data_IF_628508057409
#
_entry.id   IF_628508057409
#
_cell.length_a   1.000
_cell.length_b   1.000
_cell.length_c   1.000
_cell.angle_alpha   90.00
_cell.angle_beta   90.00
_cell.angle_gamma   90.00
#
_symmetry.space_group_name_H-M   'P 1'
#
loop_
_entity.id
_entity.type
_entity.pdbx_description
1 polymer ?
#
# COMPACT_ATOMS: atom_id res chain seq x y z
N UNK A 1 -26.67 -49.81 -23.24
CA UNK A 1 -25.99 -48.88 -21.74
C UNK A 1 -24.96 -48.76 -21.74
N UNK A 2 -23.80 -49.27 -21.39
CA UNK A 2 -22.20 -49.51 -21.38
C UNK A 2 -21.72 -48.23 -22.75
N UNK A 3 -21.97 -48.54 -24.01
CA UNK A 3 -21.57 -47.54 -24.97
C UNK A 3 -22.09 -45.97 -24.66
N UNK A 4 -22.92 -45.34 -24.35
CA UNK A 4 -23.82 -44.71 -24.42
C UNK A 4 -22.62 -43.53 -22.77
N UNK A 5 -22.32 -44.58 -21.81
CA UNK A 5 -21.35 -44.28 -21.27
C UNK A 5 -20.28 -43.68 -20.98
N UNK A 6 -19.36 -44.49 -22.18
CA UNK A 6 -18.26 -44.73 -22.32
C UNK A 6 -18.17 -43.38 -23.28
N UNK A 7 -19.38 -42.73 -24.08
CA UNK A 7 -19.31 -41.52 -24.94
C UNK A 7 -19.36 -40.36 -23.93
N UNK A 8 -19.67 -40.52 -23.36
CA UNK A 8 -20.37 -39.14 -21.90
C UNK A 8 -19.23 -38.93 -21.36
N UNK A 9 -18.27 -39.87 -21.06
CA UNK A 9 -16.97 -39.40 -20.29
C UNK A 9 -15.70 -39.42 -20.94
N UNK A 10 -15.90 -39.63 -22.30
CA UNK A 10 -14.80 -38.99 -23.63
C UNK A 10 -15.03 -37.59 -23.62
N UNK A 11 -16.66 -36.86 -23.72
CA UNK A 11 -16.79 -35.65 -24.23
C UNK A 11 -16.25 -35.19 -23.01
N UNK A 12 -16.45 -35.40 -21.76
CA UNK A 12 -16.01 -34.95 -20.33
C UNK A 12 -14.82 -34.61 -20.40
N UNK A 13 -13.93 -36.05 -20.41
CA UNK A 13 -12.18 -35.65 -20.56
C UNK A 13 -11.91 -34.76 -22.01
N UNK A 14 -12.76 -34.63 -22.91
CA UNK A 14 -12.30 -33.87 -23.76
C UNK A 14 -12.50 -32.32 -23.80
N UNK A 15 -13.76 -32.26 -22.81
CA UNK A 15 -14.13 -30.74 -22.53
C UNK A 15 -12.99 -29.94 -21.23
N UNK A 16 -12.33 -30.83 -20.32
CA UNK A 16 -11.70 -30.53 -19.40
C UNK A 16 -9.91 -30.52 -20.53
N UNK A 17 -10.14 -31.48 -21.15
CA UNK A 17 -8.48 -31.17 -22.03
C UNK A 17 -8.61 -30.27 -22.57
N UNK A 18 -9.69 -29.97 -22.95
CA UNK A 18 -9.65 -28.04 -24.19
C UNK A 18 -9.85 -27.22 -23.19
N UNK A 19 -10.47 -27.34 -21.69
CA UNK A 19 -10.54 -26.16 -21.12
C UNK A 19 -8.67 -26.21 -20.02
N UNK A 20 -8.19 -27.21 -19.93
CA UNK A 20 -6.96 -27.10 -19.52
C UNK A 20 -5.92 -26.15 -20.61
N UNK A 21 -6.21 -27.20 -21.96
CA UNK A 21 -5.22 -26.47 -23.39
C UNK A 21 -5.54 -24.88 -23.37
N UNK A 22 -6.75 -24.51 -23.38
CA UNK A 22 -7.49 -22.87 -23.19
C UNK A 22 -6.70 -22.14 -22.37
N UNK A 23 -6.58 -22.56 -21.24
CA UNK A 23 -5.98 -21.93 -19.26
C UNK A 23 -4.47 -21.79 -20.15
N UNK A 24 -3.57 -22.86 -20.51
CA UNK A 24 -2.00 -23.20 -20.79
C UNK A 24 -1.95 -21.77 -21.63
N UNK A 25 -3.01 -21.54 -22.94
CA UNK A 25 -2.39 -20.80 -23.88
C UNK A 25 -2.55 -19.51 -23.21
N UNK A 26 -4.08 -19.21 -22.68
CA UNK A 26 -3.94 -17.91 -21.44
C UNK A 26 -2.75 -17.71 -20.46
N UNK A 27 -2.38 -18.33 -20.23
CA UNK A 27 -1.31 -18.41 -19.39
C UNK A 27 0.02 -18.31 -19.88
N UNK A 28 0.25 -19.16 -21.45
CA UNK A 28 1.57 -18.24 -22.23
C UNK A 28 1.81 -16.59 -22.61
N UNK A 29 0.37 -16.03 -22.81
CA UNK A 29 0.22 -14.69 -23.53
C UNK A 29 0.92 -14.33 -21.86
N UNK A 30 2.16 -13.41 -22.05
CA UNK A 30 2.43 -12.30 -20.94
C UNK A 30 1.50 -11.29 -20.61
N UNK A 31 1.79 -10.65 -19.36
CA UNK A 31 0.82 -9.50 -19.27
C UNK A 31 0.54 -8.40 -20.49
N UNK A 32 -0.52 -7.99 -20.18
CA UNK A 32 -1.09 -7.16 -21.54
C UNK A 32 -0.25 -5.79 -21.69
N UNK A 33 0.23 -5.49 -22.44
CA UNK A 33 1.17 -4.37 -22.81
C UNK A 33 0.81 -2.73 -22.03
N UNK A 34 1.51 -2.40 -21.42
CA UNK A 34 1.02 -0.93 -20.79
C UNK A 34 0.62 0.11 -21.97
N UNK A 35 -0.69 0.96 -21.52
CA UNK A 35 -1.01 1.60 -22.31
C UNK A 35 0.22 3.29 -22.47
N UNK A 36 0.11 3.38 -24.02
CA UNK A 36 1.36 4.37 -24.58
C UNK A 36 1.07 5.61 -23.46
N UNK A 37 -0.11 5.86 -23.44
CA UNK A 37 -0.93 7.18 -22.57
C UNK A 37 -0.06 7.05 -20.94
N UNK A 38 -0.14 6.49 -20.64
CA UNK A 38 0.69 5.73 -19.32
C UNK A 38 1.87 6.25 -19.35
N UNK A 39 2.70 5.36 -20.41
CA UNK A 39 3.78 5.45 -20.22
C UNK A 39 4.36 6.96 -20.96
N UNK A 40 3.38 7.91 -21.57
CA UNK A 40 3.79 8.95 -21.79
C UNK A 40 3.41 10.10 -20.89
N UNK A 41 3.24 9.68 -19.89
CA UNK A 41 2.38 10.58 -18.55
C UNK A 41 3.51 10.31 -17.79
N UNK A 42 4.46 8.97 -17.55
CA UNK A 42 5.69 8.64 -16.82
C UNK A 42 6.75 9.39 -17.24
N UNK A 43 7.08 9.41 -18.42
CA UNK A 43 8.47 10.18 -19.28
C UNK A 43 8.43 11.86 -18.93
N UNK A 44 7.21 12.27 -18.18
CA UNK A 44 7.25 13.58 -17.84
C UNK A 44 8.07 13.58 -16.54
N UNK A 45 8.62 12.98 -15.81
CA UNK A 45 9.31 12.39 -14.56
C UNK A 45 10.68 12.52 -15.01
N UNK A 46 11.18 13.30 -14.32
CA UNK A 46 13.22 13.63 -14.37
C UNK A 46 13.87 11.98 -14.60
N UNK A 47 14.89 11.87 -15.30
CA UNK A 47 15.33 10.79 -15.26
C UNK A 47 15.71 10.13 -13.86
N UNK A 48 15.79 8.95 -13.54
CA UNK A 48 16.04 8.37 -12.59
C UNK A 48 16.27 6.83 -12.53
N UNK A 49 17.97 6.71 -12.34
CA UNK A 49 18.89 5.11 -12.77
C UNK A 49 18.21 4.79 -11.61
N UNK A 50 18.27 3.21 -11.74
CA UNK A 50 18.87 2.12 -10.45
C UNK A 50 20.21 2.29 -10.23
N UNK A 51 21.29 3.05 -10.77
CA UNK A 51 22.90 3.27 -10.01
C UNK A 51 22.22 4.41 -8.72
N UNK A 52 21.39 5.54 -9.41
CA UNK A 52 20.86 6.55 -8.61
C UNK A 52 20.23 5.74 -7.22
N UNK A 53 19.59 4.94 -7.21
CA UNK A 53 18.75 4.46 -6.25
C UNK A 53 19.77 3.95 -5.10
N UNK A 54 20.60 2.74 -6.36
CA UNK A 54 21.53 1.98 -5.36
C UNK A 54 22.47 2.81 -4.56
N UNK A 55 22.42 4.12 -4.80
CA UNK A 55 23.45 5.35 -3.80
C UNK A 55 22.87 5.62 -3.26
N UNK A 56 21.43 5.83 -3.51
CA UNK A 56 20.64 6.16 -2.09
C UNK A 56 20.25 5.19 -1.21
N UNK A 57 20.42 4.02 -1.37
CA UNK A 57 20.21 3.04 0.04
C UNK A 57 21.51 2.84 0.92
N UNK A 58 22.62 3.54 0.73
CA UNK A 58 23.29 4.35 1.56
C UNK A 58 23.27 5.82 2.06
N UNK A 59 23.40 6.45 1.15
CA UNK A 59 23.13 8.06 1.20
C UNK A 59 21.76 8.23 2.69
N UNK A 60 20.87 7.86 2.30
CA UNK A 60 19.80 8.16 3.09
C UNK A 60 19.32 7.40 4.37
N UNK A 61 20.50 6.16 4.30
CA UNK A 61 20.09 5.14 5.25
C UNK A 61 19.92 5.67 6.68
N UNK A 62 18.65 5.21 7.48
CA UNK A 62 18.25 5.55 9.03
C UNK A 62 19.00 4.34 10.01
N UNK A 63 19.98 3.24 9.58
CA UNK A 63 20.23 2.15 9.85
C UNK A 63 21.43 2.62 11.11
N UNK A 64 21.14 2.49 12.35
CA UNK A 64 21.49 2.65 13.40
C UNK A 64 21.24 4.04 14.03
N UNK A 65 20.23 4.54 13.55
CA UNK A 65 19.77 5.55 14.26
C UNK A 65 19.19 5.49 15.71
N UNK A 66 18.78 4.79 15.76
CA UNK A 66 17.70 4.43 16.96
C UNK A 66 18.66 2.99 17.93
N UNK A 67 19.75 2.96 17.22
CA UNK A 67 20.32 1.61 17.85
C UNK A 67 20.36 0.68 17.24
N UNK A 68 21.49 -0.35 17.43
CA UNK A 68 21.50 -1.88 16.25
C UNK A 68 20.13 -2.83 16.54
N UNK A 69 19.68 -3.02 17.30
CA UNK A 69 18.30 -3.82 18.21
C UNK A 69 17.43 -3.00 17.01
N UNK A 70 17.06 -2.13 16.98
CA UNK A 70 15.57 -1.12 16.66
C UNK A 70 15.05 -1.54 15.32
N UNK A 71 13.88 -2.11 15.64
CA UNK A 71 12.98 -2.53 14.89
C UNK A 71 11.57 -1.83 14.27
N UNK A 72 11.34 -0.53 14.92
CA UNK A 72 11.01 0.43 14.68
C UNK A 72 10.78 1.37 13.62
N UNK A 73 12.00 1.85 13.54
CA UNK A 73 12.32 2.93 12.03
C UNK A 73 12.25 4.78 12.32
N UNK A 74 11.13 4.61 11.84
CA UNK A 74 10.67 6.35 12.04
C UNK A 74 9.64 6.19 13.02
N UNK A 75 8.91 5.28 13.01
CA UNK A 75 7.83 5.35 14.29
C UNK A 75 8.11 5.90 15.22
N UNK A 76 9.86 5.69 16.07
CA UNK A 76 10.64 6.31 17.01
C UNK A 76 10.49 8.29 16.81
N UNK A 77 10.05 8.82 15.60
CA UNK A 77 9.48 9.78 15.78
C UNK A 77 8.25 10.42 16.26
N UNK A 78 7.62 9.34 16.39
CA UNK A 78 6.14 8.85 17.02
C UNK A 78 6.67 9.51 18.91
N UNK A 79 7.37 9.95 19.03
CA UNK A 79 7.28 10.58 20.87
C UNK A 79 5.86 10.49 21.48
N UNK A 80 5.72 10.67 22.77
CA UNK A 80 4.38 10.92 23.58
C UNK A 80 4.20 12.55 23.35
N UNK A 81 5.02 13.69 23.42
CA UNK A 81 4.69 15.06 23.26
C UNK A 81 4.14 14.94 21.92
N UNK A 82 4.66 14.64 20.61
CA UNK A 82 3.86 14.34 19.63
C UNK A 82 2.77 13.79 19.36
N UNK A 83 2.18 12.80 20.22
CA UNK A 83 1.00 12.31 20.20
C UNK A 83 0.25 13.44 20.60
N UNK A 84 0.35 13.95 22.04
CA UNK A 84 -0.04 14.76 22.61
C UNK A 84 -0.60 16.35 22.12
N UNK A 85 0.30 16.25 21.14
CA UNK A 85 0.63 17.88 19.79
C UNK A 85 -0.51 17.23 19.05
N UNK A 86 -0.75 16.09 18.44
CA UNK A 86 -1.56 15.31 17.20
C UNK A 86 -2.52 15.57 17.70
N UNK A 87 -3.37 14.70 19.47
CA UNK A 87 -4.19 15.00 20.05
C UNK A 87 -5.21 16.35 20.04
N UNK A 88 -4.32 17.39 20.05
CA UNK A 88 -5.14 18.83 19.86
C UNK A 88 -6.08 19.20 18.85
N UNK A 89 -5.65 18.59 17.63
CA UNK A 89 -6.26 18.69 16.55
C UNK A 89 -7.42 18.12 16.21
N UNK A 90 -7.96 16.99 17.34
CA UNK A 90 -9.58 16.99 17.20
C UNK A 90 -10.00 17.89 18.26
N UNK A 91 -10.87 18.61 16.69
CA UNK A 91 -11.41 20.11 17.30
C UNK A 91 -13.17 20.09 17.31
N UNK A 92 -13.32 19.08 16.36
CA UNK A 92 -14.54 19.00 15.74
C UNK A 92 -15.77 17.75 16.21
N UNK A 93 -14.42 16.32 16.25
CA UNK A 93 -15.07 15.32 17.41
C UNK A 93 -15.51 14.32 15.84
N UNK A 94 -15.11 15.01 14.62
CA UNK A 94 -15.80 14.10 13.43
C UNK A 94 -14.72 12.88 13.10
N UNK A 95 -15.13 11.65 12.78
CA UNK A 95 -14.45 10.88 12.73
C UNK A 95 -14.82 9.96 11.17
N UNK A 96 -13.67 10.33 10.68
CA UNK A 96 -13.58 9.38 9.03
C UNK A 96 -12.81 7.93 9.31
N UNK A 97 -13.25 6.52 8.55
CA UNK A 97 -12.09 5.79 7.98
C UNK A 97 -11.49 6.13 7.11
N UNK A 98 -10.06 5.51 7.36
CA UNK A 98 -9.00 5.98 5.90
C UNK A 98 -8.67 4.37 5.46
N UNK A 99 -9.15 3.52 6.09
CA UNK A 99 -9.50 2.64 5.35
C UNK A 99 -10.91 1.92 4.29
N UNK A 100 -10.24 1.40 3.05
CA UNK A 100 -11.28 0.80 2.25
C UNK A 100 -12.25 -0.34 2.93
N UNK A 101 -12.97 -0.97 2.20
CA UNK A 101 -13.74 -2.25 2.64
C UNK A 101 -13.29 -3.31 2.03
N UNK A 102 -12.88 -4.49 2.74
CA UNK A 102 -12.68 -5.40 2.39
C UNK A 102 -13.33 -6.07 1.18
N UNK A 103 -12.55 -6.15 0.19
CA UNK A 103 -13.02 -6.66 -1.37
C UNK A 103 -12.95 -8.50 -1.10
N UNK A 104 -14.09 -8.68 -1.83
CA UNK A 104 -14.28 -10.21 -2.18
C UNK A 104 -14.31 -10.17 -3.70
N UNK A 105 -14.12 -9.40 -4.01
CA UNK A 105 -14.45 -9.09 -5.64
C UNK A 105 -12.86 -9.60 -6.45
N UNK A 106 -12.58 -10.32 -7.35
CA UNK A 106 -12.45 -11.06 -8.51
C UNK A 106 -11.87 -9.97 -9.41
N UNK A 107 -10.68 -8.88 -9.37
CA UNK A 107 -11.10 -7.62 -10.50
C UNK A 107 -9.66 -7.50 -11.19
N UNK A 108 -9.34 -6.99 -11.74
CA UNK A 108 -7.87 -6.58 -12.48
C UNK A 108 -7.37 -6.06 -11.49
N UNK A 109 -7.40 -5.15 -10.30
CA UNK A 109 -6.59 -4.12 -9.52
C UNK A 109 -6.68 -5.38 -8.22
N UNK A 110 -7.07 -6.66 -8.01
CA UNK A 110 -7.31 -7.19 -6.85
C UNK A 110 -6.50 -8.51 -7.43
N UNK A 111 -5.29 -8.77 -6.96
CA UNK A 111 -4.32 -10.07 -7.35
C UNK A 111 -4.67 -11.25 -6.95
N UNK A 112 -5.72 -11.22 -5.80
CA UNK A 112 -5.22 -12.66 -4.93
C UNK A 112 -4.27 -13.29 -4.50
N UNK A 113 -3.60 -12.58 -3.98
CA UNK A 113 -2.46 -13.40 -3.02
C UNK A 113 -3.17 -14.36 -2.37
N UNK A 114 -4.14 -15.15 -2.38
CA UNK A 114 -4.92 -16.22 -1.76
C UNK A 114 -5.98 -16.09 -1.80
N UNK A 115 -6.86 -17.01 -1.22
CA UNK A 115 -8.59 -16.83 -1.69
C UNK A 115 -9.46 -15.95 -0.22
N UNK A 116 -9.92 -15.16 -0.95
CA UNK A 116 -10.48 -14.22 -0.40
C UNK A 116 -11.96 -14.86 0.30
N UNK A 117 -12.29 -14.68 1.34
CA UNK A 117 -13.44 -15.25 1.97
C UNK A 117 -14.15 -14.88 2.84
N UNK A 118 -15.09 -14.97 2.90
CA UNK A 118 -15.86 -14.51 4.53
C UNK A 118 -17.00 -15.80 4.41
N UNK A 119 -17.16 -16.52 5.24
CA UNK A 119 -18.40 -17.24 5.72
C UNK A 119 -18.90 -17.49 7.13
N UNK A 120 -20.45 -17.57 6.87
CA UNK A 120 -20.63 -18.25 8.50
C UNK A 120 -20.67 -19.51 9.00
N UNK A 121 -19.79 -19.92 10.31
CA UNK A 121 -19.72 -20.85 10.51
C UNK A 121 -20.96 -21.95 11.77
N UNK A 122 -22.18 -21.66 11.75
CA UNK A 122 -22.87 -22.13 12.81
C UNK A 122 -24.37 -21.36 12.31
N UNK A 123 -24.55 -21.06 10.69
CA UNK A 123 -25.76 -21.13 10.38
C UNK A 123 -26.03 -22.50 9.80
N UNK A 124 -27.64 -22.68 10.47
CA UNK A 124 -28.48 -23.80 9.86
C UNK A 124 -28.46 -23.56 8.73
N UNK A 125 -28.54 -24.63 7.73
CA UNK A 125 -28.19 -24.65 6.28
C UNK A 125 -29.77 -24.83 5.80
N UNK A 126 -30.23 -25.60 6.70
CA UNK A 126 -32.00 -25.56 6.02
C UNK A 126 -32.85 -24.28 6.51
N UNK A 127 -32.84 -23.62 7.43
CA UNK A 127 -33.50 -22.28 7.93
C UNK A 127 -33.05 -21.14 7.83
N UNK A 128 -31.47 -21.35 8.14
CA UNK A 128 -30.80 -20.12 7.88
C UNK A 128 -30.28 -19.29 9.28
N UNK A 129 -30.92 -20.27 10.39
CA UNK A 129 -31.33 -19.56 11.68
C UNK A 129 -30.12 -19.57 12.40
N UNK A 130 -29.84 -18.60 13.48
CA UNK A 130 -29.09 -18.79 14.33
C UNK A 130 -29.09 -18.13 15.83
N UNK A 131 -28.99 -18.38 17.03
CA UNK A 131 -28.52 -17.75 18.19
C UNK A 131 -27.42 -17.03 18.40
N UNK A 132 -26.36 -17.28 18.10
CA UNK A 132 -25.04 -16.50 18.16
C UNK A 132 -24.06 -16.59 16.65
N UNK A 133 -24.10 -15.64 15.62
CA UNK A 133 -23.38 -15.46 14.73
C UNK A 133 -22.47 -16.14 15.01
N UNK A 134 -21.43 -16.80 14.18
CA UNK A 134 -19.75 -16.54 14.22
C UNK A 134 -19.59 -16.81 12.69
N UNK A 135 -18.35 -16.32 12.43
CA UNK A 135 -18.11 -16.04 11.07
C UNK A 135 -16.45 -16.44 10.88
N UNK A 136 -15.76 -16.42 9.90
CA UNK A 136 -14.48 -16.51 9.52
C UNK A 136 -14.24 -15.77 8.08
N UNK A 137 -12.85 -15.03 8.32
CA UNK A 137 -12.74 -14.20 6.99
C UNK A 137 -11.56 -14.86 6.62
N UNK A 138 -11.01 -15.10 5.55
CA UNK A 138 -9.16 -15.34 4.77
C UNK A 138 -9.30 -14.16 3.73
N UNK A 139 -8.51 -13.42 3.52
CA UNK A 139 -8.29 -12.76 2.52
C UNK A 139 -6.54 -12.38 2.41
N UNK A 140 -5.77 -12.45 1.48
CA UNK A 140 -4.28 -11.40 1.23
C UNK A 140 -4.70 -10.61 1.41
N UNK A 141 -3.68 -9.78 2.97
CA UNK A 141 -2.97 -8.80 3.10
C UNK A 141 -3.22 -7.94 2.18
N UNK A 142 -1.69 -7.77 1.38
CA UNK A 142 -1.13 -7.37 0.19
C UNK A 142 -1.82 -7.15 -1.16
N UNK A 143 -3.52 -7.76 -0.93
CA UNK A 143 -4.05 -7.47 -2.28
C UNK A 143 -4.27 -5.92 -2.88
N UNK A 144 -4.63 -6.04 -4.16
CA UNK A 144 -4.70 -4.65 -4.58
C UNK A 144 -5.95 -3.95 -4.29
N UNK A 145 -6.59 -4.22 -3.41
CA UNK A 145 -8.00 -3.65 -2.75
C UNK A 145 -8.01 -3.50 -1.40
N UNK A 146 -7.16 -4.20 -0.82
CA UNK A 146 -7.40 -4.00 0.62
C UNK A 146 -6.48 -3.30 1.21
N UNK A 147 -6.49 -2.16 1.98
CA UNK A 147 -6.08 -1.34 2.75
C UNK A 147 -5.24 -1.92 3.92
N UNK A 148 -3.58 -1.67 3.46
CA UNK A 148 -2.68 -2.26 4.43
C UNK A 148 -1.71 -1.56 4.87
N UNK A 149 -1.14 -2.03 6.13
CA UNK A 149 0.23 -1.01 6.56
C UNK A 149 1.56 -2.05 6.78
N UNK A 150 2.71 -1.95 5.73
CA UNK A 150 3.59 -3.04 5.32
C UNK A 150 4.68 -2.91 6.86
N UNK A 151 4.95 -3.53 7.22
CA UNK A 151 6.19 -4.09 8.19
C UNK A 151 7.13 -3.75 7.25
N UNK A 152 8.62 -3.34 7.76
CA UNK A 152 9.54 -3.08 7.48
C UNK A 152 10.39 -4.63 7.45
N UNK A 153 10.13 -5.48 7.10
CA UNK A 153 10.56 -6.84 7.03
C UNK A 153 9.94 -7.24 5.27
N UNK A 154 8.95 -6.48 5.40
CA UNK A 154 7.68 -6.81 3.79
C UNK A 154 8.57 -6.52 2.60
N UNK A 155 9.97 -5.44 2.93
CA UNK A 155 10.86 -5.30 1.69
C UNK A 155 12.17 -5.42 2.37
N UNK A 156 13.48 -6.66 1.04
CA UNK A 156 14.42 -6.29 1.57
C UNK A 156 15.60 -5.95 0.33
N UNK A 157 16.93 -5.82 0.59
CA UNK A 157 18.19 -5.45 0.21
C UNK A 157 18.77 -6.70 -0.89
N UNK A 158 19.41 -6.65 -1.50
CA UNK A 158 20.10 -7.79 -1.54
C UNK A 158 21.67 -7.62 -1.55
N UNK A 159 22.19 -8.11 -0.52
CA UNK A 159 23.72 -8.08 -0.23
C UNK A 159 24.24 -9.06 0.65
N UNK A 160 25.45 -9.18 -0.24
CA UNK A 160 26.58 -10.30 -0.15
C UNK A 160 25.60 -11.45 -0.66
N UNK A 161 24.90 -11.53 -1.45
CA UNK A 161 24.21 -13.10 -1.85
C UNK A 161 23.03 -13.44 -0.43
N UNK A 162 22.66 -12.09 0.08
CA UNK A 162 21.39 -12.30 1.16
C UNK A 162 20.35 -11.38 1.25
N UNK A 163 19.25 -11.50 1.47
CA UNK A 163 18.10 -10.50 1.62
C UNK A 163 18.67 -9.71 3.22
N UNK A 164 18.86 -7.92 2.94
CA UNK A 164 18.73 -7.51 4.20
C UNK A 164 17.57 -6.50 4.31
N UNK A 165 16.84 -6.61 5.68
CA UNK A 165 15.18 -5.63 5.77
C UNK A 165 16.51 -4.66 6.69
N UNK A 166 15.60 -3.96 7.19
CA UNK A 166 15.66 -2.29 7.62
C UNK A 166 16.57 -2.79 9.16
N UNK A 167 17.68 -1.65 9.54
CA UNK A 167 18.29 -1.39 10.71
C UNK A 167 19.53 -2.77 10.33
N UNK A 168 19.91 -3.08 8.84
CA UNK A 168 20.82 -4.44 8.57
C UNK A 168 20.80 -5.82 9.12
N UNK A 169 19.22 -6.13 9.39
CA UNK A 169 18.98 -6.76 10.11
C UNK A 169 18.53 -7.96 9.22
N UNK A 170 19.11 -9.23 9.08
CA UNK A 170 18.87 -10.55 7.98
C UNK A 170 17.25 -10.43 7.94
N UNK A 171 16.79 -11.26 6.14
CA UNK A 171 15.51 -10.84 6.33
C UNK A 171 15.19 -12.76 6.56
N UNK A 172 14.91 -13.13 8.10
CA UNK A 172 14.86 -14.66 8.65
C UNK A 172 13.41 -14.71 8.31
N UNK A 173 12.99 -15.47 7.21
CA UNK A 173 11.58 -15.62 7.07
C UNK A 173 11.29 -17.50 7.29
N UNK A 174 10.59 -17.70 7.63
CA UNK A 174 9.95 -19.07 7.21
C UNK A 174 7.92 -18.99 7.09
N UNK A 175 7.57 -20.31 7.41
CA UNK A 175 6.30 -20.09 7.27
C UNK A 175 5.62 -19.61 8.11
N UNK A 176 6.06 -19.14 9.42
CA UNK A 176 5.26 -18.76 10.50
C UNK A 176 5.45 -17.38 10.52
N UNK A 177 6.44 -16.20 9.21
CA UNK A 177 6.82 -14.79 9.17
C UNK A 177 7.76 -14.59 9.21
N UNK A 178 7.94 -13.34 9.88
CA UNK A 178 9.25 -12.45 9.93
C UNK A 178 9.76 -12.87 11.65
N UNK A 179 11.05 -13.27 11.75
CA UNK A 179 11.63 -13.15 12.71
C UNK A 179 11.87 -11.82 13.52
N UNK A 180 12.05 -10.27 12.42
CA UNK A 180 12.56 -9.36 12.82
C UNK A 180 11.61 -8.46 11.84
N UNK A 181 11.48 -7.54 12.63
CA UNK A 181 11.13 -6.46 11.40
C UNK A 181 9.74 -6.53 11.26
N UNK A 182 9.09 -7.35 12.15
CA UNK A 182 7.29 -7.99 11.64
C UNK A 182 6.69 -6.90 12.15
N UNK A 183 5.42 -7.00 12.02
CA UNK A 183 4.50 -6.21 12.18
C UNK A 183 4.02 -5.66 13.31
N UNK A 184 4.28 -6.90 14.34
CA UNK A 184 3.63 -6.87 15.85
C UNK A 184 5.38 -5.88 16.40
N UNK A 185 6.18 -5.64 15.82
CA UNK A 185 7.25 -4.71 16.39
C UNK A 185 7.30 -3.36 15.82
N UNK A 186 6.25 -2.63 15.90
CA UNK A 186 5.95 -1.48 15.69
C UNK A 186 5.05 -0.91 16.98
N UNK A 187 4.48 -1.59 18.24
CA UNK A 187 3.70 -1.38 19.04
C UNK A 187 2.56 -1.55 19.31
N UNK A 188 2.20 -0.83 20.17
CA UNK A 188 0.74 -0.56 20.52
C UNK A 188 -0.49 -0.44 19.47
N UNK A 189 0.08 0.46 18.58
CA UNK A 189 -0.76 1.21 17.82
C UNK A 189 0.00 2.71 17.81
N UNK A 190 -0.42 3.29 17.08
CA UNK A 190 0.19 4.76 16.51
C UNK A 190 -0.77 5.81 16.41
N UNK A 191 -0.21 6.95 17.16
CA UNK A 191 -1.14 7.75 17.16
C UNK A 191 -0.70 9.59 16.58
N UNK A 192 -0.85 9.90 16.06
CA UNK A 192 0.22 11.34 15.36
C UNK A 192 -0.85 12.24 14.54
N UNK A 193 -0.02 12.97 14.24
CA UNK A 193 -0.47 14.13 13.06
C UNK A 193 -0.74 13.21 11.23
N UNK A 194 -1.81 13.35 11.16
CA UNK A 194 -1.73 12.90 9.91
C UNK A 194 -2.01 14.34 9.12
N UNK A 195 -1.45 14.15 7.94
CA UNK A 195 -1.55 15.73 6.69
C UNK A 195 -1.91 14.64 5.39
N UNK A 196 -3.32 14.89 5.22
CA UNK A 196 -3.11 14.66 3.43
C UNK A 196 -2.93 15.47 2.78
N UNK A 197 -2.45 15.21 1.48
CA UNK A 197 -2.02 15.39 0.19
C UNK A 197 -2.93 14.98 -0.99
N UNK A 198 -4.06 15.79 -0.75
CA UNK A 198 -4.81 15.72 -2.07
C UNK A 198 -4.48 16.20 -2.85
N UNK A 199 -3.99 15.54 -4.37
CA UNK A 199 -3.37 16.03 -5.63
C UNK A 199 -4.80 16.51 -6.36
N UNK A 200 -5.48 15.85 -6.57
CA UNK A 200 -6.61 16.15 -7.75
C UNK A 200 -7.46 17.52 -7.12
N UNK A 201 -7.41 17.86 -6.00
CA UNK A 201 -8.36 18.85 -5.41
C UNK A 201 -7.14 19.96 -5.64
N UNK A 202 -5.46 20.01 -5.75
CA UNK A 202 -5.02 21.11 -6.19
C UNK A 202 -4.58 21.06 -7.82
N UNK A 203 -4.81 20.10 -7.76
CA UNK A 203 -4.75 20.14 -10.08
C UNK A 203 -5.90 20.04 -10.56
N UNK A 204 -7.19 20.25 -9.86
CA UNK A 204 -8.81 20.76 -10.11
C UNK A 204 -8.72 19.55 -11.06
N UNK A 205 -8.81 18.61 -10.64
CA UNK A 205 -8.90 16.92 -11.67
C UNK A 205 -9.67 15.94 -10.43
N UNK A 206 -10.29 15.03 -11.18
CA UNK A 206 -11.30 14.53 -10.18
C UNK A 206 -10.01 13.05 -9.89
N UNK A 207 -9.57 12.50 -10.57
CA UNK A 207 -8.24 11.80 -10.43
C UNK A 207 -7.40 11.93 -11.07
N UNK A 208 -5.86 11.77 -10.49
CA UNK A 208 -4.73 11.64 -10.93
C UNK A 208 -5.08 10.42 -12.51
N UNK A 209 -4.98 10.55 -13.53
CA UNK A 209 -4.64 9.56 -14.42
C UNK A 209 -3.32 8.16 -14.30
N UNK A 210 -3.22 7.27 -14.30
CA UNK A 210 -2.09 6.29 -14.44
C UNK A 210 -1.17 6.69 -14.94
N UNK A 211 -0.17 6.57 -14.35
CA UNK A 211 1.07 6.74 -15.04
C UNK A 211 1.73 8.22 -14.10
N UNK A 212 0.99 9.36 -14.00
CA UNK A 212 0.98 10.50 -13.32
C UNK A 212 1.70 10.60 -12.15
N UNK A 213 3.02 11.07 -12.28
CA UNK A 213 4.45 11.11 -10.96
C UNK A 213 4.00 12.56 -10.28
N UNK A 214 3.78 12.20 -9.31
CA UNK A 214 3.97 13.22 -7.67
C UNK A 214 5.72 13.39 -7.94
N UNK A 215 6.44 14.60 -7.65
CA UNK A 215 7.75 15.06 -7.51
C UNK A 215 7.44 16.33 -6.08
N UNK A 216 8.74 15.98 -5.86
CA UNK A 216 8.66 17.37 -4.83
C UNK A 216 8.31 18.71 -5.31
N UNK A 217 8.20 19.20 -6.27
CA UNK A 217 7.36 20.46 -6.31
C UNK A 217 5.77 20.44 -6.30
N UNK A 218 5.36 19.14 -6.83
CA UNK A 218 4.29 19.37 -6.41
C UNK A 218 3.94 18.79 -4.77
N UNK A 219 4.69 18.52 -3.93
CA UNK A 219 3.93 17.87 -2.95
C UNK A 219 4.97 19.86 -1.94
N UNK A 220 5.65 20.46 -2.79
CA UNK A 220 6.00 21.81 -1.33
C UNK A 220 4.99 22.66 -2.56
N UNK A 221 4.63 22.44 -3.62
CA UNK A 221 2.96 23.53 -4.09
C UNK A 221 2.05 22.75 -3.32
N UNK A 222 2.06 21.84 -2.68
CA UNK A 222 0.42 21.37 -2.03
C UNK A 222 1.08 22.06 -0.70
N UNK A 223 2.16 22.21 0.84
CA UNK A 223 2.42 22.68 1.30
C UNK A 223 2.14 24.08 1.44
N UNK A 224 2.24 24.85 0.06
CA UNK A 224 1.88 26.17 0.04
C UNK A 224 0.33 26.43 -0.05
N UNK A 225 -0.66 25.53 -0.90
CA UNK A 225 -1.60 25.71 -1.34
C UNK A 225 -2.62 25.06 0.14
N UNK A 226 -2.30 24.26 1.10
CA UNK A 226 -3.03 23.88 2.04
C UNK A 226 -2.52 24.55 3.52
N UNK A 227 -1.74 25.44 3.43
CA UNK A 227 -1.06 26.36 4.26
C UNK A 227 -0.49 25.13 5.13
N UNK A 228 0.37 24.06 5.60
CA UNK A 228 1.07 23.08 6.26
C UNK A 228 2.18 23.12 5.80
N UNK A 229 2.73 22.54 6.31
CA UNK A 229 4.35 22.30 6.50
C UNK A 229 4.43 20.59 7.31
N UNK A 230 4.57 19.54 5.97
CA UNK A 230 4.78 18.50 6.41
C UNK A 230 6.17 18.28 7.04
N UNK A 231 6.53 17.29 8.88
CA UNK A 231 7.26 17.64 9.12
C UNK A 231 7.83 15.91 10.30
N UNK A 232 8.76 15.95 11.16
CA UNK A 232 8.84 14.90 11.75
C UNK A 232 7.95 14.50 12.80
N UNK A 233 7.66 13.19 12.29
CA UNK A 233 6.55 12.57 13.27
C UNK A 233 5.03 12.20 12.66
N UNK A 234 4.99 12.83 11.36
CA UNK A 234 3.83 13.07 10.75
C UNK A 234 3.71 11.46 10.10
N UNK A 235 2.21 11.40 9.81
CA UNK A 235 1.83 10.60 8.93
C UNK A 235 0.90 10.89 7.43
N UNK A 236 1.90 10.95 6.40
CA UNK A 236 2.24 11.93 5.39
C UNK A 236 1.01 10.80 4.52
N UNK A 237 -0.26 11.53 4.12
CA UNK A 237 -0.95 10.60 3.00
C UNK A 237 -1.28 11.31 1.90
N UNK A 238 -1.31 10.39 0.82
CA UNK A 238 -1.27 11.03 -0.56
C UNK A 238 -2.27 10.31 -1.58
N UNK A 239 -3.73 11.37 -1.69
CA UNK A 239 -4.25 11.18 -2.39
C UNK A 239 -4.71 11.08 -3.90
N UNK A 240 -4.17 10.38 -4.77
CA UNK A 240 -4.29 10.31 -6.02
C UNK A 240 -5.99 10.11 -6.64
N UNK A 241 -6.57 9.99 -6.16
CA UNK A 241 -8.03 9.62 -6.55
C UNK A 241 -8.33 8.63 -6.95
N UNK A 242 -7.67 7.44 -6.62
CA UNK A 242 -8.19 6.46 -7.54
C UNK A 242 -9.38 5.46 -7.02
N UNK A 243 -9.70 6.01 -6.34
CA UNK A 243 -11.05 4.75 -5.16
C UNK A 243 -12.39 5.61 -6.44
N UNK A 244 -12.27 7.37 -6.49
CA UNK A 244 -12.60 7.87 -7.39
C UNK A 244 -12.96 7.61 -9.00
N UNK A 245 -11.65 6.96 -9.85
CA UNK A 245 -11.85 6.69 -10.67
C UNK A 245 -12.39 5.28 -10.76
N UNK A 246 -12.06 4.21 -9.77
CA UNK A 246 -12.75 2.88 -9.49
C UNK A 246 -13.96 2.67 -10.01
N UNK A 247 -14.00 3.64 -9.32
CA UNK A 247 -16.01 3.93 -9.04
C UNK A 247 -16.64 3.95 -10.50
N UNK A 248 -16.08 4.95 -11.23
CA UNK A 248 -16.80 5.76 -12.26
C UNK A 248 -16.08 5.07 -13.61
N UNK A 249 -15.00 4.52 -13.31
CA UNK A 249 -14.58 3.44 -14.58
C UNK A 249 -14.59 2.43 -14.82
N UNK A 250 -14.57 1.93 -13.46
CA UNK A 250 -14.41 0.44 -13.21
C UNK A 250 -12.91 0.40 -12.51
N UNK A 251 -12.22 -1.43 -12.22
CA UNK A 251 -11.07 -1.86 -12.17
C UNK A 251 -10.33 -1.52 -13.26
N UNK A 252 -8.84 -1.42 -12.58
CA UNK A 252 -7.90 -1.69 -13.99
C UNK A 252 -6.61 -2.35 -13.04
N UNK A 253 -5.59 -2.61 -14.09
CA UNK A 253 -4.33 -3.39 -13.71
C UNK A 253 -3.65 -2.42 -12.79
N UNK A 254 -4.03 -1.81 -11.69
CA UNK A 254 -3.71 -0.91 -10.99
C UNK A 254 -2.08 -1.17 -10.36
N UNK A 255 -1.92 -2.28 -10.18
CA UNK A 255 -0.58 -2.83 -9.72
C UNK A 255 0.64 -2.25 -11.02
N UNK A 256 0.72 -2.48 -11.99
CA UNK A 256 1.11 -1.74 -13.06
C UNK A 256 1.07 -0.41 -13.74
N UNK A 257 0.26 0.01 -13.29
CA UNK A 257 -0.53 1.27 -14.13
C UNK A 257 -1.47 2.16 -13.05
N UNK A 258 -0.72 3.04 -12.00
CA UNK A 258 -1.01 4.04 -11.31
C UNK A 258 -0.40 5.38 -11.48
N UNK A 259 -0.90 6.57 -10.43
CA UNK A 259 -0.64 7.52 -10.26
C UNK A 259 0.28 7.35 -8.62
N UNK A 260 1.38 8.10 -8.96
CA UNK A 260 2.32 7.48 -7.39
C UNK A 260 3.30 8.74 -7.23
N UNK A 261 4.29 8.60 -6.40
CA UNK A 261 5.04 8.94 -5.93
C UNK A 261 6.45 8.72 -6.71
N UNK A 262 6.99 9.52 -7.54
CA UNK A 262 8.50 9.34 -8.12
C UNK A 262 9.06 9.17 -7.48
N UNK A 263 10.12 8.18 -7.79
CA UNK A 263 11.53 7.80 -6.71
C UNK A 263 12.30 8.84 -6.29
N UNK A 264 12.43 9.53 -7.61
CA UNK A 264 13.14 11.15 -6.82
C UNK A 264 12.31 11.78 -5.54
N UNK A 265 11.64 11.51 -4.79
CA UNK A 265 11.05 12.18 -3.75
C UNK A 265 11.57 11.88 -2.56
N UNK A 266 12.80 10.31 -2.75
CA UNK A 266 13.16 9.70 -1.44
C UNK A 266 14.06 10.88 -0.55
N UNK A 267 14.52 11.68 -1.29
CA UNK A 267 15.89 12.63 -0.19
C UNK A 267 15.24 13.76 0.48
N UNK A 268 13.91 14.11 -0.02
CA UNK A 268 13.10 15.23 0.41
C UNK A 268 12.11 14.27 1.81
N UNK A 269 11.52 13.18 1.31
CA UNK A 269 11.08 12.21 2.52
C UNK A 269 11.60 11.83 3.45
N UNK A 270 12.93 11.71 3.21
CA UNK A 270 14.45 11.64 4.56
C UNK A 270 14.24 12.74 5.25
N UNK A 271 14.37 14.09 4.19
CA UNK A 271 14.45 15.53 4.89
C UNK A 271 13.21 15.88 6.04
N UNK A 272 12.24 15.28 5.97
CA UNK A 272 10.93 15.68 6.00
C UNK A 272 10.76 14.48 7.57
N UNK A 273 11.27 13.61 8.18
CA UNK A 273 11.27 12.55 9.41
C UNK A 273 10.05 12.28 9.45
N UNK A 274 9.36 11.67 8.24
CA UNK A 274 7.94 11.52 8.25
C UNK A 274 7.99 10.06 8.96
N UNK A 275 6.89 9.67 9.80
CA UNK A 275 6.50 8.13 10.59
C UNK A 275 5.69 7.14 9.83
N UNK A 276 4.83 7.80 9.00
CA UNK A 276 4.53 6.76 8.03
C UNK A 276 4.02 6.95 7.20
N UNK A 277 4.08 6.63 5.49
CA UNK A 277 3.97 7.24 4.37
C UNK A 277 2.34 6.44 3.84
N UNK A 278 1.55 7.05 3.32
CA UNK A 278 0.27 6.63 2.58
C UNK A 278 -0.03 7.10 1.18
N UNK A 279 -0.48 5.88 0.53
CA UNK A 279 -1.28 6.19 -0.35
C UNK A 279 -2.95 5.46 -0.40
N UNK A 280 -3.69 6.27 -1.25
CA UNK A 280 -4.74 5.96 -1.91
C UNK A 280 -4.61 4.39 -2.76
N UNK A 281 -3.53 4.52 -3.47
CA UNK A 281 -3.04 3.64 -4.67
C UNK A 281 -1.53 2.58 -4.04
N UNK A 282 -0.76 2.08 -4.58
CA UNK A 282 -0.08 2.19 -4.25
C UNK A 282 0.98 3.09 -4.29
N UNK A 283 2.11 3.54 -3.48
CA UNK A 283 2.47 4.38 -3.15
C UNK A 283 3.90 5.07 -4.76
N UNK A 284 4.59 4.08 -4.96
CA UNK A 284 5.03 4.31 -5.95
C UNK A 284 4.45 4.66 -7.59
N UNK A 285 4.72 5.71 -8.14
CA UNK A 285 3.70 5.64 -9.60
C UNK A 285 4.38 4.11 -10.64
N UNK A 286 3.61 3.62 -10.97
CA UNK A 286 3.51 2.95 -11.77
C UNK A 286 3.34 2.84 -13.43
N UNK A 287 4.19 2.84 -14.42
CA UNK A 287 5.75 2.39 -14.83
C UNK A 287 6.52 3.49 -13.98
N UNK A 288 7.31 2.92 -12.72
CA UNK A 288 8.01 3.83 -12.02
C UNK A 288 8.76 4.54 -13.11
N UNK A 289 9.46 4.49 -14.06
CA UNK A 289 10.01 5.35 -14.88
C UNK A 289 11.72 5.63 -14.69
N UNK A 290 12.23 4.17 -14.06
CA UNK A 290 13.29 4.02 -13.37
C UNK A 290 14.08 3.34 -14.23
N UNK A 291 14.95 3.80 -14.78
CA UNK A 291 16.10 2.70 -16.06
C UNK A 291 16.86 1.94 -15.20
N UNK A 292 16.59 0.66 -15.52
CA UNK A 292 17.28 -0.24 -14.60
C UNK A 292 16.68 -1.54 -14.62
N UNK A 293 17.14 -2.83 -13.66
CA UNK A 293 16.33 -4.19 -13.50
C UNK A 293 16.42 -4.11 -11.61
N UNK A 294 15.41 -4.49 -11.35
CA UNK A 294 15.61 -5.17 -9.90
C UNK A 294 14.03 -4.78 -9.33
N UNK A 295 13.74 -5.08 -8.51
CA UNK A 295 12.61 -4.52 -7.14
C UNK A 295 12.89 -2.94 -6.93
N UNK A 296 13.92 -2.50 -6.94
CA UNK A 296 14.56 -1.07 -6.68
C UNK A 296 14.35 -0.48 -7.67
N UNK A 297 14.43 -0.70 -8.94
CA UNK A 297 13.88 0.32 -9.97
C UNK A 297 12.55 -0.19 -10.42
N UNK A 298 11.43 -1.36 -10.42
CA UNK A 298 10.22 -1.29 -9.89
C UNK A 298 9.35 -0.30 -8.84
N UNK A 299 9.91 -0.99 -7.96
CA UNK A 299 9.46 -0.06 -6.78
C UNK A 299 10.18 0.79 -5.79
N UNK A 300 10.63 1.65 -6.32
CA UNK A 300 12.01 2.55 -5.72
C UNK A 300 11.52 3.30 -4.25
N UNK A 301 10.31 3.64 -4.59
CA UNK A 301 9.11 4.44 -3.31
C UNK A 301 9.48 3.06 -1.79
N UNK A 302 8.78 1.91 -2.26
CA UNK A 302 9.27 0.52 -1.29
C UNK A 302 10.27 0.17 -1.02
N UNK A 303 10.84 0.05 -1.82
CA UNK A 303 12.67 -0.08 -1.27
C UNK A 303 13.12 0.76 -0.51
N UNK A 304 13.06 2.05 -0.71
CA UNK A 304 13.89 3.31 0.05
C UNK A 304 13.10 3.18 1.40
N UNK A 305 12.11 4.12 1.32
CA UNK A 305 10.84 3.62 2.37
C UNK A 305 11.49 2.65 3.96
N UNK A 306 10.98 1.19 2.94
CA UNK A 306 10.74 0.04 4.16
C UNK A 306 12.30 -0.06 4.32
N UNK A 307 12.71 -0.37 3.76
CA UNK A 307 14.27 -1.33 3.90
C UNK A 307 15.56 -0.04 4.41
N UNK A 308 15.26 0.96 3.80
CA UNK A 308 16.19 1.91 4.12
C UNK A 308 16.48 2.91 4.82
N UNK A 309 14.90 3.38 5.06
CA UNK A 309 14.46 4.67 5.97
C UNK A 309 13.84 3.86 7.37
N UNK A 310 13.16 2.81 7.01
CA UNK A 310 12.51 2.29 7.92
C UNK A 310 11.07 3.03 8.37
N UNK A 311 10.89 3.57 7.34
CA UNK A 311 9.24 4.29 6.93
C UNK A 311 8.58 3.24 6.72
N UNK A 312 7.04 2.67 7.64
CA UNK A 312 6.09 1.75 7.24
C UNK A 312 5.05 2.93 5.83
N UNK A 313 4.51 1.78 5.28
CA UNK A 313 3.97 1.83 4.31
C UNK A 313 2.48 1.73 4.09
N UNK A 314 1.31 2.54 4.24
CA UNK A 314 0.23 2.24 3.55
C UNK A 314 -0.27 2.09 2.22
N UNK A 315 -0.19 1.06 1.72
CA UNK A 315 -1.34 1.10 0.52
C UNK A 315 -2.60 0.91 0.11
N UNK A 316 -3.18 1.18 -1.01
CA UNK A 316 -4.78 1.08 -1.37
C UNK A 316 -5.32 1.90 0.33
N UNK A 317 -5.24 3.03 0.84
CA UNK A 317 -5.78 3.92 2.09
C UNK A 317 -7.23 4.43 1.02
N UNK A 318 -8.28 4.52 2.00
CA UNK A 318 -9.79 5.41 1.60
C UNK A 318 -9.48 6.39 1.84
N UNK A 319 -9.18 7.45 0.82
CA UNK A 319 -9.36 8.75 1.56
C UNK A 319 -10.08 10.00 1.02
N UNK A 320 -11.37 9.25 0.66
CA UNK A 320 -12.00 9.87 -0.14
C UNK A 320 -13.04 11.15 1.07
N UNK A 321 -13.81 10.16 2.35
CA UNK A 321 -14.31 11.00 3.10
C UNK A 321 -13.02 12.04 3.85
N UNK A 322 -11.95 11.83 3.98
CA UNK A 322 -10.80 12.32 5.10
C UNK A 322 -11.03 13.56 3.76
N UNK A 323 -10.62 13.49 2.92
CA UNK A 323 -10.57 14.97 1.84
C UNK A 323 -11.73 15.64 1.93
N UNK A 324 -13.21 15.11 1.65
CA UNK A 324 -14.17 15.51 1.69
C UNK A 324 -14.31 16.54 3.51
N UNK A 325 -13.75 15.97 4.15
CA UNK A 325 -13.92 16.67 5.63
C UNK A 325 -12.81 17.72 5.53
N UNK A 326 -11.68 17.23 4.78
CA UNK A 326 -10.48 18.57 5.00
C UNK A 326 -10.58 19.82 4.13
N UNK A 327 -11.13 19.68 2.87
CA UNK A 327 -11.79 19.96 2.21
C UNK A 327 -12.45 21.24 2.84
N UNK A 328 -14.10 21.27 3.13
CA UNK A 328 -14.78 21.85 3.45
C UNK A 328 -14.24 22.59 5.07
N UNK A 329 -13.40 22.23 5.85
CA UNK A 329 -13.09 22.74 6.87
C UNK A 329 -11.76 23.38 6.26
N UNK A 330 -10.80 23.69 5.08
CA UNK A 330 -9.88 23.74 4.81
C UNK A 330 -8.70 23.76 5.76
N UNK A 331 -8.61 22.17 6.52
CA UNK A 331 -7.40 22.37 7.16
C UNK A 331 -7.12 20.38 6.80
N UNK A 332 -5.84 20.26 6.32
CA UNK A 332 -5.52 19.07 5.87
C UNK A 332 -4.67 18.31 7.08
N UNK A 333 -4.58 18.58 7.92
CA UNK A 333 -4.09 17.91 9.43
C UNK A 333 -5.21 17.63 10.03
N UNK A 334 -4.78 16.64 10.90
CA UNK A 334 -6.05 16.06 11.74
C UNK A 334 -5.33 14.72 12.76
N UNK A 335 -5.85 14.23 13.55
CA UNK A 335 -4.85 13.17 14.39
C UNK A 335 -5.13 11.98 13.59
N UNK A 336 -4.56 11.02 12.92
CA UNK A 336 -4.63 9.92 13.07
C UNK A 336 -4.38 8.89 13.53
N UNK A 337 -4.56 7.90 13.80
CA UNK A 337 -5.25 6.75 14.80
C UNK A 337 -4.93 5.45 14.02
N UNK A 338 -3.73 4.64 13.96
CA UNK A 338 -3.46 3.48 13.64
C UNK A 338 -3.19 2.54 14.38
N UNK A 339 -4.47 1.49 14.54
CA UNK A 339 -4.09 -0.08 14.85
C UNK A 339 -3.79 -1.07 14.17
N UNK A 340 -3.21 -1.89 14.56
CA UNK A 340 -2.20 -3.28 13.86
C UNK A 340 -2.91 -4.61 14.26
N UNK A 341 -3.17 -5.39 13.49
CA UNK A 341 -3.76 -6.76 14.02
C UNK A 341 -2.08 -7.10 14.76
N UNK A 342 -2.67 -7.44 16.13
CA UNK A 342 -1.46 -8.19 16.63
C UNK A 342 -0.91 -9.23 16.17
N UNK A 343 -0.69 -9.53 15.39
CA UNK A 343 0.37 -10.85 14.70
C UNK A 343 1.68 -10.91 14.76
N UNK A 344 1.98 -11.89 15.27
CA UNK A 344 3.53 -12.01 15.23
C UNK A 344 3.83 -12.78 14.18
N UNK A 345 5.24 -12.10 13.69
CA UNK A 345 5.97 -12.61 12.62
C UNK A 345 4.95 -11.74 11.03
N UNK A 346 4.08 -11.18 11.53
CA UNK A 346 3.27 -10.51 10.39
C UNK A 346 3.99 -9.54 8.88
N UNK A 347 3.78 -9.04 7.78
CA UNK A 347 4.73 -9.15 6.96
C UNK A 347 4.01 -7.80 6.64
N UNK A 348 2.91 -7.41 7.23
CA UNK A 348 2.01 -6.25 6.93
C UNK A 348 0.54 -6.66 7.88
N UNK A 349 -0.26 -5.65 7.90
CA UNK A 349 -1.44 -5.56 8.94
C UNK A 349 -2.41 -4.87 8.25
N UNK A 350 -3.63 -5.21 8.23
CA UNK A 350 -4.91 -4.02 8.24
C UNK A 350 -4.81 -3.13 8.56
N UNK A 351 -5.38 -2.25 7.68
CA UNK A 351 -5.20 -0.77 7.76
C UNK A 351 -6.80 -0.43 8.27
N UNK A 352 -7.64 0.23 8.93
CA UNK A 352 -8.14 0.19 9.69
C UNK A 352 -8.18 1.31 10.75
N UNK A 353 -7.02 2.42 10.04
CA UNK A 353 -7.18 3.79 10.26
C UNK A 353 -7.86 5.01 10.45
N UNK A 354 -8.15 5.45 11.72
CA UNK A 354 -9.30 6.71 12.03
C UNK A 354 -8.39 7.86 11.69
N UNK A 355 -9.73 9.24 10.93
CA UNK A 355 -9.07 10.62 10.56
C UNK A 355 -9.79 10.86 11.80
N UNK A 356 -9.16 11.76 12.73
CA UNK A 356 -9.88 13.16 13.69
C UNK A 356 -10.17 14.45 13.60
N UNK A 357 -11.07 15.06 13.00
CA UNK A 357 -10.80 16.19 12.93
C UNK A 357 -11.12 17.18 14.16
#
# INVERSE_FOLDING_TARGET
>A
MIKRLLFAVLVVVAMLAIGKAARNVLAMQGPPPIDPAVLARGAKAPPLTIDQVNKWETELSNWGKWGPDDERGSLNFVTPQKTLEALKLARDGVVVSLAHFASLEKAADNFNFGETKHWMSNVDPQTGQVRGALDGITYGIHDGTNSHLDALCHYALPRGGKNIVFNNHPQNLDINGCKQNSIDRMGPGIVTRAVLVDMPLMKKVEWLDPGTPILVSDLEAWEKFANVKIGRGDMLLIRTGRWAKRAKVGPWPQGRETAGLHGSVAPWLKQREISILGSDSVNDVQPSGVTGQGEAANRPIHTLMIAVLGVPLVDNGYFEDAAKEAAQRRRWEFVGSVQITRMAGGTASNFNALGIF
#
